data_IF_775642137982
#
_entry.id   IF_775642137982
#
_cell.length_a   1.000
_cell.length_b   1.000
_cell.length_c   1.000
_cell.angle_alpha   90.00
_cell.angle_beta   90.00
_cell.angle_gamma   90.00
#
_symmetry.space_group_name_H-M   'P 1'
#
loop_
_entity.id
_entity.type
_entity.pdbx_description
1 polymer ?
#
# COMPACT_ATOMS: atom_id res chain seq x y z
N UNK A 1 -29.08 -13.03 15.81
CA UNK A 1 -30.33 -14.69 16.15
C UNK A 1 -31.64 -14.04 15.44
N UNK A 2 -32.00 -15.02 14.13
CA UNK A 2 -32.93 -14.49 14.13
C UNK A 2 -33.57 -15.97 13.74
N UNK A 3 -34.99 -15.92 14.60
CA UNK A 3 -36.20 -16.89 14.87
C UNK A 3 -36.94 -17.44 14.31
N UNK A 4 -37.32 -18.26 13.18
CA UNK A 4 -38.35 -18.51 12.04
C UNK A 4 -39.02 -19.17 12.50
N UNK A 5 -40.71 -19.15 12.98
CA UNK A 5 -41.58 -20.89 13.30
C UNK A 5 -42.40 -21.04 12.58
N UNK A 6 -42.31 -21.53 11.74
CA UNK A 6 -43.84 -22.44 11.21
C UNK A 6 -45.00 -23.60 11.69
N UNK A 7 -46.05 -22.89 12.29
CA UNK A 7 -46.25 -23.92 13.27
C UNK A 7 -46.00 -24.54 14.48
N UNK A 8 -46.44 -25.92 14.72
CA UNK A 8 -45.37 -26.59 16.01
C UNK A 8 -44.17 -27.48 15.41
N UNK A 9 -43.10 -26.68 14.13
CA UNK A 9 -42.31 -27.32 13.53
C UNK A 9 -40.88 -26.63 14.22
N UNK A 10 -39.93 -27.06 15.06
CA UNK A 10 -38.82 -25.73 15.05
C UNK A 10 -38.02 -26.19 13.67
N UNK A 11 -37.85 -25.11 13.27
CA UNK A 11 -36.84 -24.66 12.20
C UNK A 11 -35.25 -24.67 12.55
N UNK A 12 -34.81 -25.53 12.54
CA UNK A 12 -33.03 -25.74 12.59
C UNK A 12 -32.37 -24.12 12.82
N UNK A 13 -32.21 -23.94 13.77
CA UNK A 13 -31.20 -21.83 13.85
C UNK A 13 -29.88 -22.19 13.03
N UNK A 14 -30.10 -21.59 12.22
CA UNK A 14 -29.24 -21.09 11.30
C UNK A 14 -28.53 -20.28 11.61
N UNK A 15 -27.09 -20.17 12.09
CA UNK A 15 -26.18 -19.25 12.53
C UNK A 15 -25.95 -18.33 11.21
N UNK A 16 -26.05 -17.06 10.81
CA UNK A 16 -25.53 -16.14 9.70
C UNK A 16 -24.53 -15.69 10.63
N UNK A 17 -22.70 -16.47 10.42
CA UNK A 17 -21.87 -15.28 10.68
C UNK A 17 -21.92 -14.01 10.27
N UNK A 18 -22.07 -12.72 10.68
CA UNK A 18 -21.86 -11.16 10.25
C UNK A 18 -20.47 -11.20 9.70
N UNK A 19 -20.38 -10.81 8.08
CA UNK A 19 -19.18 -10.70 7.45
C UNK A 19 -18.80 -9.36 8.14
N UNK A 20 -17.17 -9.52 8.79
CA UNK A 20 -17.28 -8.30 9.29
C UNK A 20 -16.92 -7.36 7.88
N UNK A 21 -17.17 -6.02 8.45
CA UNK A 21 -17.29 -4.52 7.31
C UNK A 21 -15.84 -4.13 7.48
N UNK A 22 -14.96 -4.79 8.03
CA UNK A 22 -13.60 -3.90 8.57
C UNK A 22 -13.09 -2.95 7.22
N UNK A 23 -12.10 -2.11 8.05
CA UNK A 23 -12.28 -0.72 6.87
C UNK A 23 -10.52 -0.88 7.09
N UNK A 24 -9.86 0.25 6.52
CA UNK A 24 -8.14 0.33 6.74
C UNK A 24 -8.36 1.46 7.59
N UNK A 25 -7.50 1.79 8.43
CA UNK A 25 -7.51 3.09 9.38
C UNK A 25 -7.02 3.81 8.87
N UNK A 26 -7.02 4.66 9.36
CA UNK A 26 -6.55 6.20 8.40
C UNK A 26 -6.59 6.37 7.01
N UNK A 27 -7.83 5.70 6.42
CA UNK A 27 -7.69 5.52 4.96
C UNK A 27 -8.03 6.55 4.45
N UNK A 28 -8.62 7.65 4.79
CA UNK A 28 -8.56 8.92 4.07
C UNK A 28 -7.24 9.84 4.26
N UNK A 29 -6.35 9.56 4.67
CA UNK A 29 -4.92 9.99 5.47
C UNK A 29 -5.11 11.18 5.71
N UNK A 30 -5.85 11.60 6.88
CA UNK A 30 -5.77 12.63 7.39
C UNK A 30 -4.84 12.88 8.85
N UNK A 31 -4.58 11.58 9.34
CA UNK A 31 -3.88 11.69 10.53
C UNK A 31 -1.88 11.10 10.00
N UNK A 32 -1.39 12.40 10.44
CA UNK A 32 0.32 12.76 10.09
C UNK A 32 0.87 12.95 11.59
N UNK A 33 1.95 12.79 11.48
CA UNK A 33 2.75 13.64 12.95
C UNK A 33 4.09 13.59 11.82
N UNK A 34 5.41 14.30 12.89
CA UNK A 34 6.58 13.81 12.83
C UNK A 34 7.62 13.22 13.31
N UNK A 35 8.43 12.39 13.05
CA UNK A 35 9.36 11.75 14.22
C UNK A 35 9.79 13.28 15.10
N UNK A 36 9.96 12.50 16.54
CA UNK A 36 10.51 13.41 17.87
C UNK A 36 12.14 13.75 17.19
N UNK A 37 12.76 12.85 16.71
CA UNK A 37 14.56 12.80 16.27
C UNK A 37 14.47 13.29 15.11
N UNK A 38 13.54 13.38 14.31
CA UNK A 38 13.82 13.76 12.87
C UNK A 38 12.58 14.52 12.55
N UNK A 39 12.34 15.78 12.31
CA UNK A 39 11.28 16.95 11.90
C UNK A 39 10.89 16.68 10.35
N UNK A 40 12.16 15.84 9.60
CA UNK A 40 12.34 15.60 8.21
C UNK A 40 11.43 14.43 7.95
N UNK A 41 11.25 13.35 8.81
CA UNK A 41 10.66 12.31 8.59
C UNK A 41 8.63 12.48 9.15
N UNK A 42 8.09 12.46 8.16
CA UNK A 42 6.66 12.48 7.95
C UNK A 42 5.89 11.02 8.38
N UNK A 43 5.44 10.58 8.95
CA UNK A 43 4.51 9.38 9.60
C UNK A 43 3.33 9.80 9.58
N UNK A 44 2.71 8.15 8.44
CA UNK A 44 1.23 8.22 8.09
C UNK A 44 0.31 7.98 8.96
N UNK A 45 0.33 8.75 10.65
CA UNK A 45 -0.58 8.14 11.66
C UNK A 45 0.08 9.39 12.67
N UNK A 46 -1.28 9.76 13.59
CA UNK A 46 -0.82 10.39 14.66
C UNK A 46 0.05 10.05 16.03
N UNK A 47 0.56 11.40 16.13
CA UNK A 47 1.88 11.08 17.43
C UNK A 47 1.75 10.19 18.32
N UNK A 48 2.01 9.34 18.54
CA UNK A 48 1.76 8.24 19.86
C UNK A 48 0.54 6.73 19.50
N UNK A 49 0.03 7.19 18.53
CA UNK A 49 -0.19 6.18 17.66
C UNK A 49 -0.05 4.75 17.22
N UNK A 50 -0.60 3.95 17.35
CA UNK A 50 0.20 2.50 16.42
C UNK A 50 0.01 2.56 15.41
N UNK A 51 1.04 2.46 13.90
CA UNK A 51 1.06 2.62 12.48
C UNK A 51 -0.13 1.76 12.00
N UNK A 52 -0.79 1.75 11.16
CA UNK A 52 -1.10 1.01 10.04
C UNK A 52 -0.64 1.04 8.60
N UNK A 53 -0.52 1.90 8.10
CA UNK A 53 0.18 2.86 6.89
C UNK A 53 1.98 3.30 7.54
N UNK A 54 3.03 2.80 6.77
CA UNK A 54 4.27 3.46 6.35
C UNK A 54 4.66 3.66 5.16
N UNK A 55 5.63 4.27 5.08
CA UNK A 55 6.61 4.75 3.77
C UNK A 55 7.54 4.31 3.69
N UNK A 56 8.45 5.09 2.93
CA UNK A 56 9.48 5.01 2.26
C UNK A 56 10.53 6.36 3.26
N UNK A 57 10.00 7.12 3.71
CA UNK A 57 10.77 8.15 4.35
C UNK A 57 11.20 8.07 5.41
N UNK A 58 11.82 7.25 6.13
CA UNK A 58 12.93 6.43 6.57
C UNK A 58 14.07 6.61 5.67
N UNK A 59 13.89 6.04 4.69
CA UNK A 59 15.17 5.90 3.62
C UNK A 59 15.62 6.99 3.37
N UNK A 60 14.67 7.67 2.48
CA UNK A 60 14.82 9.29 1.69
C UNK A 60 14.93 10.21 3.11
N UNK A 61 14.82 9.95 4.26
CA UNK A 61 15.44 11.31 5.35
C UNK A 61 16.67 11.16 5.77
N UNK A 62 17.42 9.53 5.33
CA UNK A 62 19.22 9.48 5.65
C UNK A 62 19.61 10.90 5.49
N UNK A 63 19.36 11.35 3.66
CA UNK A 63 20.23 12.08 2.97
C UNK A 63 19.14 13.02 2.57
N UNK A 64 17.93 13.53 2.71
CA UNK A 64 17.15 14.23 2.17
C UNK A 64 15.89 14.23 3.16
N UNK A 65 14.67 15.05 2.56
CA UNK A 65 13.20 14.78 2.64
C UNK A 65 12.90 14.14 2.66
N UNK A 66 11.59 14.04 3.58
CA UNK A 66 10.71 12.64 3.10
C UNK A 66 9.97 12.90 1.35
N UNK A 67 9.35 12.11 1.42
CA UNK A 67 8.97 11.94 -0.39
C UNK A 67 7.43 12.02 -0.46
N UNK A 68 6.72 11.20 0.45
CA UNK A 68 5.52 11.16 1.09
C UNK A 68 5.29 12.00 1.98
N UNK A 69 4.40 13.25 1.91
CA UNK A 69 3.86 13.94 3.11
C UNK A 69 2.13 14.12 2.71
N UNK A 70 1.98 14.57 4.12
CA UNK A 70 0.40 15.38 3.59
C UNK A 70 0.43 16.03 2.94
N UNK A 71 -0.83 16.36 2.62
CA UNK A 71 -1.41 17.91 1.52
C UNK A 71 -2.48 18.21 2.21
N UNK A 72 -3.30 19.50 1.77
CA UNK A 72 -4.64 19.79 2.12
C UNK A 72 -5.08 19.76 0.97
N UNK A 73 -4.38 19.72 -0.77
CA UNK A 73 -5.31 19.39 -1.49
C UNK A 73 -6.10 17.99 -1.35
N UNK A 74 -7.00 17.85 -1.27
CA UNK A 74 -8.26 17.04 -0.59
C UNK A 74 -8.72 16.50 -1.66
N UNK A 75 -9.43 15.61 -1.99
CA UNK A 75 -11.13 15.20 -2.53
C UNK A 75 -11.95 15.59 -1.77
N UNK A 76 -12.45 15.30 -1.15
CA UNK A 76 -13.55 16.46 -0.12
C UNK A 76 -13.59 17.32 0.27
N UNK A 77 -12.06 18.37 0.08
CA UNK A 77 -12.08 19.69 0.21
C UNK A 77 -11.93 20.08 1.70
N UNK A 78 -11.69 18.96 3.01
CA UNK A 78 -11.74 19.02 4.18
C UNK A 78 -10.52 18.08 4.24
N UNK A 79 -9.59 18.49 5.25
CA UNK A 79 -8.40 16.93 6.17
C UNK A 79 -7.49 17.19 5.07
N UNK A 80 -6.49 15.71 5.12
CA UNK A 80 -5.31 15.43 4.18
C UNK A 80 -5.54 14.62 3.75
N UNK A 81 -4.93 14.16 2.35
CA UNK A 81 -4.22 13.51 1.61
C UNK A 81 -2.90 13.12 1.49
N UNK A 82 -2.64 11.63 1.03
CA UNK A 82 -1.20 11.16 1.13
C UNK A 82 -0.25 12.10 -0.64
N UNK A 83 0.04 12.76 -0.32
CA UNK A 83 1.24 13.25 -1.45
C UNK A 83 2.40 12.47 -1.53
N UNK A 84 2.38 11.88 -3.03
CA UNK A 84 3.78 11.10 -3.04
C UNK A 84 4.50 11.35 -4.37
N UNK A 85 5.91 11.78 -4.04
CA UNK A 85 6.47 12.60 -5.07
C UNK A 85 7.53 11.59 -5.26
N UNK A 86 7.98 11.00 -6.70
CA UNK A 86 9.22 10.62 -7.25
C UNK A 86 10.43 11.51 -7.15
N UNK A 87 11.35 11.09 -6.03
CA UNK A 87 12.62 12.13 -6.10
C UNK A 87 13.96 11.13 -6.81
N UNK A 88 14.67 12.36 -6.85
CA UNK A 88 16.32 11.80 -7.00
C UNK A 88 17.08 11.93 -5.48
N UNK A 89 17.32 11.37 -4.66
CA UNK A 89 17.80 11.54 -3.35
C UNK A 89 19.25 11.28 -3.74
N UNK A 90 19.64 12.52 -4.00
CA UNK A 90 21.55 12.36 -3.76
C UNK A 90 22.06 11.76 -4.74
N UNK A 91 22.17 10.48 -4.78
CA UNK A 91 22.38 9.09 -5.57
C UNK A 91 21.50 7.56 -5.68
N UNK A 92 20.04 8.03 -5.48
CA UNK A 92 19.43 7.50 -5.73
C UNK A 92 18.12 7.71 -5.85
N UNK A 93 17.53 6.95 -7.36
CA UNK A 93 15.84 7.13 -6.98
C UNK A 93 14.71 6.69 -6.48
N UNK A 94 13.61 7.65 -5.49
CA UNK A 94 13.29 6.53 -4.84
C UNK A 94 11.48 7.40 -5.15
N UNK A 95 11.10 6.33 -5.14
CA UNK A 95 9.31 6.53 -5.73
C UNK A 95 8.53 6.87 -3.85
N UNK A 96 7.59 7.85 -4.28
CA UNK A 96 6.85 8.30 -2.82
C UNK A 96 6.07 7.28 -3.16
N UNK A 97 5.84 6.36 -2.13
CA UNK A 97 4.86 5.50 -1.64
C UNK A 97 4.30 5.70 -0.29
N UNK A 98 3.23 4.91 -0.18
CA UNK A 98 3.09 4.32 1.19
C UNK A 98 2.06 2.92 0.98
N UNK A 99 1.95 2.33 2.35
CA UNK A 99 1.94 0.67 1.88
C UNK A 99 1.29 0.48 3.74
N UNK A 100 0.31 -0.60 3.74
CA UNK A 100 0.38 -1.01 4.62
C UNK A 100 1.16 -2.13 5.03
N UNK A 101 2.04 -1.51 6.73
CA UNK A 101 3.23 -2.81 6.67
C UNK A 101 4.22 -1.64 7.65
N UNK A 102 5.67 -1.56 8.09
CA UNK A 102 6.53 -1.09 8.40
C UNK A 102 8.11 -1.47 7.88
N UNK A 103 8.31 -0.31 7.76
CA UNK A 103 9.53 0.59 7.25
C UNK A 103 10.39 -0.55 8.43
N UNK A 104 11.44 -1.65 8.12
CA UNK A 104 12.03 -1.80 9.24
C UNK A 104 13.50 -1.30 9.41
N UNK A 105 14.13 -1.36 7.95
CA UNK A 105 15.44 -0.67 7.87
C UNK A 105 16.12 0.03 6.51
N UNK A 106 17.07 0.54 6.45
CA UNK A 106 17.86 1.06 5.29
C UNK A 106 19.00 -0.01 5.35
N UNK A 107 19.56 -0.76 3.98
CA UNK A 107 20.22 -1.56 3.94
C UNK A 107 21.18 -0.31 2.95
N UNK A 108 22.35 0.04 3.47
CA UNK A 108 22.94 0.66 2.46
C UNK A 108 21.80 1.77 1.79
N UNK A 109 22.05 1.86 0.69
CA UNK A 109 20.57 2.85 -0.12
C UNK A 109 19.20 2.60 -0.41
N UNK A 110 19.10 1.29 0.07
CA UNK A 110 17.91 0.13 0.15
C UNK A 110 17.25 -0.06 1.33
N UNK A 111 15.79 0.10 0.97
CA UNK A 111 14.45 -0.25 1.63
C UNK A 111 14.91 -2.27 2.33
N UNK A 112 14.33 -2.30 3.45
CA UNK A 112 13.59 -3.49 3.66
C UNK A 112 12.67 -2.95 4.67
N UNK A 113 11.46 -4.05 4.12
CA UNK A 113 10.06 -3.20 4.59
C UNK A 113 9.72 -4.67 5.14
N UNK A 114 8.49 -4.59 6.13
CA UNK A 114 7.49 -5.33 6.18
C UNK A 114 6.33 -5.21 6.02
N UNK A 115 5.94 -6.16 5.27
CA UNK A 115 4.71 -6.24 4.27
C UNK A 115 3.08 -6.92 4.53
N UNK A 116 1.95 -5.99 4.67
CA UNK A 116 1.27 -6.54 5.88
C UNK A 116 0.58 -6.23 6.76
N UNK A 117 -0.62 -6.02 7.26
CA UNK A 117 -1.39 -5.66 8.19
C UNK A 117 -2.33 -7.15 8.80
N UNK A 118 -2.35 -7.27 9.80
CA UNK A 118 -3.54 -8.43 10.60
C UNK A 118 -5.12 -8.00 9.83
N UNK A 119 -5.61 -8.84 8.90
CA UNK A 119 -6.63 -8.64 8.22
C UNK A 119 -7.39 -9.70 7.94
N UNK A 120 -8.99 -9.92 8.37
CA UNK A 120 -9.75 -11.04 8.29
C UNK A 120 -10.99 -11.02 7.54
N UNK A 121 -11.48 -9.92 7.07
CA UNK A 121 -12.28 -9.54 5.97
C UNK A 121 -12.19 -10.33 4.64
N UNK A 122 -13.36 -10.34 3.78
CA UNK A 122 -13.49 -10.40 2.51
C UNK A 122 -14.14 -9.04 1.53
N UNK A 123 -13.33 -8.05 1.07
CA UNK A 123 -13.59 -7.10 0.44
C UNK A 123 -13.82 -7.47 -0.94
N UNK A 124 -14.84 -6.83 -1.43
CA UNK A 124 -14.97 -7.43 -3.40
C UNK A 124 -13.94 -6.20 -4.09
N UNK A 125 -13.75 -4.61 -3.47
CA UNK A 125 -13.15 -4.23 -4.22
C UNK A 125 -12.38 -3.35 -2.98
N UNK A 126 -11.60 -2.14 -3.51
CA UNK A 126 -10.69 -0.99 -2.99
C UNK A 126 -10.92 0.29 -3.85
N UNK A 127 -12.02 1.43 -3.49
CA UNK A 127 -11.83 2.23 -3.96
C UNK A 127 -10.99 3.38 -3.30
N UNK A 128 -10.86 4.39 -4.26
CA UNK A 128 -10.18 5.38 -3.55
C UNK A 128 -10.58 6.68 -4.51
N UNK A 129 -9.73 8.13 -4.54
CA UNK A 129 -9.64 9.26 -5.27
C UNK A 129 -8.36 9.01 -4.96
N UNK A 130 -7.91 9.97 -6.31
CA UNK A 130 -6.39 10.20 -6.75
C UNK A 130 -6.11 11.32 -7.54
N UNK A 131 -5.17 12.25 -7.67
CA UNK A 131 -4.59 13.24 -8.73
C UNK A 131 -3.11 12.20 -9.23
N UNK A 132 -2.61 12.60 -10.22
CA UNK A 132 -1.24 11.89 -10.80
C UNK A 132 -1.03 12.52 -12.18
N UNK A 133 0.26 13.27 -12.05
CA UNK A 133 1.56 13.74 -12.73
C UNK A 133 2.12 12.88 -12.83
N UNK A 134 2.43 12.36 -14.62
CA UNK A 134 3.28 11.67 -15.20
C UNK A 134 4.34 12.64 -15.63
N UNK A 135 5.80 11.95 -15.25
CA UNK A 135 6.75 12.39 -15.90
C UNK A 135 7.87 11.55 -16.58
N UNK A 136 8.09 12.18 -17.83
CA UNK A 136 9.06 10.80 -18.52
C UNK A 136 9.90 10.21 -17.16
N UNK A 137 10.02 9.00 -18.00
CA UNK A 137 11.20 7.53 -16.80
C UNK A 137 12.92 8.42 -17.42
N UNK A 138 13.00 8.53 -16.54
CA UNK A 138 14.99 9.72 -16.84
C UNK A 138 15.59 8.67 -15.87
N UNK A 139 15.62 7.90 -14.86
CA UNK A 139 16.04 7.14 -13.76
C UNK A 139 15.37 5.68 -13.83
N UNK A 140 16.55 4.68 -14.40
CA UNK A 140 16.23 3.60 -14.68
C UNK A 140 17.13 2.33 -14.10
N UNK A 141 16.65 1.37 -13.69
CA UNK A 141 17.90 -0.09 -13.65
C UNK A 141 17.84 -0.42 -15.41
N UNK A 142 18.91 -0.92 -15.52
CA UNK A 142 19.32 -1.79 -16.81
C UNK A 142 18.35 -2.42 -16.88
N UNK A 143 17.95 -3.19 -16.58
CA UNK A 143 17.05 -4.21 -16.82
C UNK A 143 15.49 -3.80 -17.32
N UNK A 144 15.52 -2.03 -17.45
CA UNK A 144 14.46 -1.72 -17.74
C UNK A 144 14.76 -0.57 -18.16
N UNK A 145 15.78 -0.69 -18.82
CA UNK A 145 16.43 0.52 -19.86
C UNK A 145 15.65 0.81 -20.98
N UNK A 146 14.79 -0.14 -21.62
CA UNK A 146 13.89 -0.16 -22.39
C UNK A 146 12.44 1.21 -22.47
N UNK A 147 12.15 1.52 -21.03
CA UNK A 147 11.29 2.06 -20.39
C UNK A 147 11.68 3.78 -20.70
N UNK A 148 12.91 4.10 -20.96
CA UNK A 148 13.60 5.26 -21.07
C UNK A 148 12.77 6.42 -21.36
N UNK A 149 12.56 7.52 -21.55
CA UNK A 149 11.54 8.60 -21.95
C UNK A 149 10.27 8.02 -21.93
N UNK A 150 9.74 6.93 -21.85
CA UNK A 150 8.29 6.77 -21.55
C UNK A 150 7.88 7.29 -20.50
N UNK A 151 5.79 7.74 -20.66
CA UNK A 151 5.59 8.02 -19.50
C UNK A 151 5.90 7.72 -18.67
N UNK A 152 6.00 7.68 -17.06
CA UNK A 152 5.87 7.12 -15.85
C UNK A 152 4.60 6.82 -15.70
N UNK A 153 4.12 5.93 -14.45
CA UNK A 153 3.21 5.26 -14.67
C UNK A 153 2.75 5.38 -12.88
N UNK A 154 1.96 5.31 -12.35
CA UNK A 154 1.50 5.40 -10.69
C UNK A 154 0.91 4.12 -11.09
N UNK A 155 1.32 3.43 -9.53
CA UNK A 155 0.28 2.09 -9.06
C UNK A 155 0.00 2.17 -7.69
N UNK A 156 -1.47 1.45 -7.92
CA UNK A 156 -2.56 1.18 -6.51
C UNK A 156 -2.74 -0.13 -6.39
N UNK A 157 -1.96 -0.84 -5.55
CA UNK A 157 -2.44 -2.43 -5.27
C UNK A 157 -2.82 -3.15 -4.12
N UNK A 158 -3.96 -3.88 -4.60
CA UNK A 158 -4.32 -4.51 -2.88
C UNK A 158 -4.04 -6.03 -3.25
N UNK A 159 -3.53 -6.67 -2.29
CA UNK A 159 -3.58 -7.98 -2.43
C UNK A 159 -3.89 -8.47 -0.61
N UNK A 160 -4.75 -10.05 -0.53
CA UNK A 160 -4.98 -10.59 0.68
C UNK A 160 -4.57 -11.82 1.10
N UNK A 161 -3.80 -12.01 1.70
CA UNK A 161 -2.49 -13.24 2.13
C UNK A 161 -3.54 -13.99 3.16
N UNK A 162 -3.13 -15.38 2.96
CA UNK A 162 -3.55 -16.50 3.95
C UNK A 162 -2.01 -16.85 4.45
N UNK A 163 -1.24 -16.54 5.18
CA UNK A 163 -0.41 -17.17 5.56
C UNK A 163 -0.69 -18.02 6.84
N UNK A 164 0.44 -19.60 7.20
CA UNK A 164 0.46 -20.19 7.99
C UNK A 164 1.66 -19.56 8.94
N UNK A 165 1.36 -20.45 10.26
CA UNK A 165 2.31 -19.49 11.71
C UNK A 165 3.91 -20.38 10.98
N UNK A 166 4.16 -21.29 10.40
CA UNK A 166 5.52 -21.53 9.71
C UNK A 166 6.08 -20.59 8.31
N UNK A 167 5.11 -19.66 7.87
CA UNK A 167 5.23 -18.95 6.72
C UNK A 167 5.90 -17.66 6.98
N UNK A 168 5.40 -16.67 8.08
CA UNK A 168 6.49 -15.96 8.66
C UNK A 168 7.86 -15.44 8.68
N UNK A 169 8.29 -14.27 7.98
CA UNK A 169 9.63 -14.17 8.22
C UNK A 169 9.61 -13.26 9.55
N UNK A 170 10.54 -13.17 9.96
CA UNK A 170 10.83 -12.19 11.68
C UNK A 170 11.91 -11.58 11.15
N UNK A 171 11.84 -10.57 11.87
CA UNK A 171 12.62 -9.35 12.29
C UNK A 171 12.36 -8.74 13.48
N UNK A 172 13.61 -8.72 14.10
CA UNK A 172 13.93 -7.94 15.79
C UNK A 172 12.77 -8.61 16.74
N UNK A 173 11.68 -9.72 16.26
CA UNK A 173 10.89 -10.23 17.05
C UNK A 173 9.52 -10.42 16.59
N UNK A 174 9.62 -9.46 15.69
CA UNK A 174 8.10 -9.14 14.83
C UNK A 174 7.79 -10.38 13.72
N UNK A 175 6.91 -10.50 13.21
CA UNK A 175 6.44 -11.36 12.62
C UNK A 175 6.05 -10.64 10.72
N UNK A 176 6.06 -10.74 10.01
CA UNK A 176 5.88 -10.33 8.60
C UNK A 176 5.30 -11.34 7.80
N UNK A 177 4.33 -11.21 6.87
CA UNK A 177 3.76 -12.34 5.61
C UNK A 177 4.99 -12.27 4.47
N UNK A 178 5.82 -11.21 4.42
CA UNK A 178 6.52 -10.97 3.79
C UNK A 178 7.38 -9.74 3.99
N UNK A 179 9.08 -10.25 3.70
CA UNK A 179 9.86 -8.85 4.07
C UNK A 179 10.37 -8.51 2.60
N UNK A 180 10.21 -7.65 2.19
CA UNK A 180 10.63 -6.54 1.01
C UNK A 180 12.23 -6.44 1.02
N UNK A 181 12.92 -6.62 0.25
CA UNK A 181 14.48 -5.99 0.13
C UNK A 181 14.63 -5.98 -0.90
N UNK A 182 14.87 -4.38 -1.64
CA UNK A 182 15.21 -3.94 -2.35
C UNK A 182 16.69 -3.79 -2.95
N UNK A 183 17.45 -4.91 -2.43
CA UNK A 183 18.62 -4.53 -2.73
C UNK A 183 18.79 -5.47 -4.01
N UNK A 184 19.26 -4.94 -5.26
CA UNK A 184 19.77 -5.85 -6.02
C UNK A 184 20.68 -6.42 -5.89
N UNK A 185 20.68 -7.97 -6.26
CA UNK A 185 21.31 -9.13 -6.06
C UNK A 185 20.64 -10.25 -5.50
N UNK A 186 21.37 -11.69 -4.93
CA UNK A 186 20.91 -12.84 -4.51
C UNK A 186 19.58 -12.30 -3.76
N UNK A 187 19.45 -11.54 -2.44
CA UNK A 187 19.24 -11.40 -1.17
C UNK A 187 18.00 -10.64 -1.71
N UNK A 188 17.53 -10.20 -2.91
CA UNK A 188 16.47 -9.49 -3.39
C UNK A 188 15.24 -10.14 -2.94
N UNK A 189 14.36 -9.72 -2.56
CA UNK A 189 12.50 -10.09 -2.26
C UNK A 189 11.78 -8.99 -2.65
N UNK A 190 11.06 -9.38 -3.81
CA UNK A 190 9.81 -8.03 -4.05
C UNK A 190 8.48 -8.82 -4.09
N UNK A 191 7.50 -8.14 -3.93
CA UNK A 191 6.44 -8.28 -3.95
C UNK A 191 5.81 -9.17 -5.45
N UNK A 192 5.23 -10.03 -5.16
CA UNK A 192 4.67 -10.94 -6.41
C UNK A 192 3.05 -11.69 -6.14
N UNK A 193 2.56 -10.56 -6.82
CA UNK A 193 1.20 -11.37 -7.03
C UNK A 193 0.89 -12.70 -7.35
N UNK A 194 2.06 -13.72 -7.62
CA UNK A 194 1.64 -15.03 -8.12
C UNK A 194 2.13 -15.41 -6.77
N UNK A 195 2.63 -15.60 -5.92
CA UNK A 195 3.05 -15.70 -4.19
C UNK A 195 1.62 -16.81 -4.32
N UNK A 196 1.69 -17.85 -3.58
CA UNK A 196 0.92 -18.95 -3.65
C UNK A 196 0.19 -18.80 -1.90
N UNK A 197 0.73 -17.51 -1.31
CA UNK A 197 -0.10 -17.24 -0.13
C UNK A 197 -1.22 -15.91 -0.29
N UNK A 198 -1.14 -15.57 -1.90
CA UNK A 198 -1.71 -14.58 -2.25
C UNK A 198 -3.23 -14.82 -2.89
N UNK A 199 -4.45 -14.79 -1.59
CA UNK A 199 -5.59 -15.39 -1.99
C UNK A 199 -6.83 -14.60 -2.91
N UNK A 200 -6.38 -13.01 -2.91
CA UNK A 200 -6.79 -12.34 -3.76
C UNK A 200 -6.22 -10.71 -4.17
N UNK A 201 -5.88 -10.18 -5.04
CA UNK A 201 -5.43 -9.73 -5.58
C UNK A 201 -6.10 -8.23 -6.88
N UNK A 202 -5.87 -7.09 -7.11
CA UNK A 202 -6.00 -6.15 -7.76
C UNK A 202 -5.04 -5.01 -7.91
N UNK A 203 -5.24 -4.26 -9.00
CA UNK A 203 -4.18 -3.55 -9.04
C UNK A 203 -4.52 -2.41 -10.31
N UNK A 204 -4.48 -1.17 -9.83
CA UNK A 204 -4.62 0.04 -10.75
C UNK A 204 -3.33 0.74 -11.01
N UNK A 205 -2.87 1.05 -12.59
CA UNK A 205 -1.77 1.52 -12.76
C UNK A 205 -2.22 2.90 -14.08
N UNK A 206 -1.97 4.10 -13.69
CA UNK A 206 -2.17 5.36 -14.54
C UNK A 206 -0.53 5.97 -15.70
N UNK A 207 -0.48 5.94 -16.28
CA UNK A 207 0.54 6.00 -17.35
C UNK A 207 0.15 7.33 -17.59
N UNK A 208 -0.90 8.21 -17.69
CA UNK A 208 -1.10 9.81 -17.75
C UNK A 208 -1.52 10.80 -16.98
N UNK A 209 -1.13 11.91 -17.00
CA UNK A 209 -1.52 12.96 -15.86
C UNK A 209 -3.34 12.89 -16.09
N UNK A 210 -3.68 13.17 -14.31
CA UNK A 210 -4.89 13.34 -14.00
C UNK A 210 -4.52 14.48 -13.01
N UNK A 211 -5.25 15.60 -13.62
CA UNK A 211 -5.29 16.61 -13.15
C UNK A 211 -6.16 17.18 -11.90
N UNK A 212 -7.55 16.64 -12.09
CA UNK A 212 -8.89 16.33 -11.59
C UNK A 212 -8.39 15.26 -10.15
N UNK A 213 -9.27 15.62 -9.16
CA UNK A 213 -9.94 14.64 -8.44
C UNK A 213 -10.29 14.05 -8.91
N UNK A 214 -10.17 12.05 -9.51
CA UNK A 214 -11.01 11.36 -9.86
C UNK A 214 -10.89 9.98 -8.56
N UNK A 215 -12.15 9.07 -8.65
CA UNK A 215 -12.23 8.40 -8.51
C UNK A 215 -11.99 6.96 -9.47
N UNK A 216 -11.83 5.76 -8.38
CA UNK A 216 -10.90 4.61 -9.26
C UNK A 216 -11.41 3.61 -8.43
N UNK A 217 -11.80 2.49 -9.13
CA UNK A 217 -12.47 1.26 -8.14
C UNK A 217 -11.28 -0.14 -8.42
N UNK A 218 -10.96 -0.79 -7.77
CA UNK A 218 -10.19 -1.95 -7.91
C UNK A 218 -11.09 -2.95 -7.77
N UNK A 219 -11.22 -3.71 -8.73
CA UNK A 219 -11.92 -5.39 -7.98
C UNK A 219 -10.55 -6.09 -7.76
N UNK A 220 -11.32 -6.97 -6.69
CA UNK A 220 -10.51 -8.15 -6.66
C UNK A 220 -10.40 -9.17 -6.83
N UNK A 221 -9.34 -9.86 -7.90
CA UNK A 221 -9.73 -11.25 -8.40
C UNK A 221 -9.32 -12.28 -7.05
N UNK A 222 -10.53 -12.62 -6.55
CA UNK A 222 -10.08 -14.04 -5.31
C UNK A 222 -9.53 -15.09 -6.41
N UNK A 223 -8.42 -15.90 -6.09
CA UNK A 223 -7.96 -16.87 -6.43
C UNK A 223 -8.18 -18.11 -5.95
N UNK A 224 -8.22 -17.68 -4.59
CA UNK A 224 -8.80 -18.77 -3.51
C UNK A 224 -9.89 -17.98 -2.41
N UNK A 225 -11.31 -18.24 -2.60
CA UNK A 225 -12.25 -18.60 -1.40
C UNK A 225 -12.45 -19.22 -0.18
N UNK A 226 -11.92 -20.38 0.16
CA UNK A 226 -11.74 -20.92 0.53
C UNK A 226 -11.36 -20.69 1.97
N UNK A 227 -9.99 -20.31 1.70
CA UNK A 227 -9.46 -19.42 2.96
C UNK A 227 -9.35 -18.20 3.43
N UNK A 228 -9.23 -18.22 4.65
CA UNK A 228 -9.82 -16.99 5.57
C UNK A 228 -8.73 -16.18 5.24
N UNK A 229 -8.43 -14.84 4.85
CA UNK A 229 -7.62 -13.50 4.73
C UNK A 229 -7.19 -13.53 6.43
N UNK A 230 -5.82 -13.59 6.47
CA UNK A 230 -5.00 -13.29 7.43
C UNK A 230 -3.97 -11.77 7.48
N UNK A 231 -3.94 -11.59 6.29
CA UNK A 231 -3.16 -9.91 6.06
C UNK A 231 -3.87 -9.63 5.14
N UNK A 232 -3.44 -8.11 4.92
CA UNK A 232 -4.39 -7.23 3.91
C UNK A 232 -2.56 -6.54 3.65
N UNK A 233 -2.70 -6.35 2.32
CA UNK A 233 -1.62 -5.29 1.30
C UNK A 233 -2.21 -4.54 0.93
N UNK A 234 -1.80 -3.11 1.10
CA UNK A 234 -2.10 -1.61 -0.14
C UNK A 234 -1.22 -1.39 -0.31
N UNK A 235 -0.72 -1.15 -1.10
CA UNK A 235 0.53 0.00 -1.59
C UNK A 235 -0.11 1.27 -2.83
N UNK A 236 0.41 2.06 -2.60
CA UNK A 236 0.30 3.01 -3.87
C UNK A 236 1.96 4.23 -3.61
N UNK A 237 2.02 4.08 -5.08
CA UNK A 237 3.64 4.19 -5.54
C UNK A 237 2.92 5.23 -6.54
N UNK A 238 4.09 6.54 -6.40
CA UNK A 238 4.09 7.36 -7.75
C UNK A 238 4.88 7.13 -8.64
N UNK A 239 5.75 6.22 -8.64
CA UNK A 239 6.50 5.27 -10.01
C UNK A 239 6.37 3.68 -9.86
N UNK A 240 5.33 3.32 -10.88
CA UNK A 240 5.03 1.36 -10.71
C UNK A 240 6.48 0.94 -10.47
N UNK A 241 7.63 1.02 -11.04
CA UNK A 241 9.13 0.20 -10.75
C UNK A 241 9.68 1.28 -9.32
N UNK A 242 9.32 1.83 -8.50
CA UNK A 242 10.08 2.39 -7.87
C UNK A 242 10.75 0.94 -6.91
N UNK A 243 10.20 0.02 -7.13
CA UNK A 243 11.08 -0.80 -6.32
C UNK A 243 12.77 -1.61 -6.99
N UNK A 244 12.61 -1.27 -8.04
CA UNK A 244 13.71 -1.33 -9.17
C UNK A 244 14.07 0.25 -9.39
N UNK A 245 13.98 0.92 -8.53
CA UNK A 245 14.75 2.86 -8.87
C UNK A 245 14.22 3.41 -10.00
N UNK A 246 13.42 3.15 -10.39
CA UNK A 246 12.77 3.32 -11.91
C UNK A 246 11.57 3.94 -12.32
N UNK A 247 11.82 5.43 -12.44
CA UNK A 247 10.58 6.20 -12.90
C UNK A 247 11.49 7.71 -13.41
N UNK A 248 10.03 8.59 -13.60
CA UNK A 248 10.58 9.90 -13.53
C UNK A 248 10.37 10.60 -12.57
N UNK A 249 11.66 11.84 -11.90
CA UNK A 249 11.72 12.62 -11.60
C UNK A 249 10.55 13.58 -11.44
N UNK A 250 9.85 13.94 -10.19
CA UNK A 250 8.90 14.58 -10.46
C UNK A 250 7.44 14.56 -10.59
N UNK A 251 7.35 12.94 -10.99
CA UNK A 251 6.05 12.34 -11.10
C UNK A 251 5.32 12.25 -9.46
N UNK A 252 4.08 12.72 -9.63
CA UNK A 252 3.37 13.07 -8.31
C UNK A 252 2.16 11.97 -8.30
N UNK A 253 1.68 11.08 -7.28
CA UNK A 253 0.55 10.70 -6.94
C UNK A 253 0.34 11.40 -5.79
N UNK A 254 -1.57 11.42 -6.16
CA UNK A 254 -2.17 11.99 -4.83
C UNK A 254 -3.35 11.22 -4.41
N UNK A 255 -2.81 10.30 -3.43
CA UNK A 255 -4.25 9.26 -2.57
C UNK A 255 -5.26 9.75 -1.58
N UNK A 256 -6.60 9.78 -1.83
CA UNK A 256 -7.15 10.19 -0.60
C UNK A 256 -8.30 8.91 -0.72
N UNK A 257 -9.18 9.06 0.42
CA UNK A 257 -10.55 8.34 0.88
C UNK A 257 -10.57 7.06 0.39
N UNK A 258 -9.55 6.12 0.98
CA UNK A 258 -9.73 4.37 0.07
C UNK A 258 -10.95 4.00 1.13
N UNK A 259 -11.15 2.86 0.33
CA UNK A 259 -12.63 2.42 0.94
C UNK A 259 -13.07 0.66 0.59
N UNK A 260 -12.75 0.20 1.28
CA UNK A 260 -13.04 -1.61 0.89
C UNK A 260 -14.83 -1.60 0.80
N UNK A 261 -14.95 -2.06 0.16
CA UNK A 261 -16.10 -2.50 -0.42
C UNK A 261 -16.56 -3.93 -0.29
N UNK A 262 -17.85 -4.14 0.16
CA UNK A 262 -18.44 -5.38 0.61
C UNK A 262 -19.31 -5.84 -0.24
N UNK A 263 -19.76 -6.57 -1.41
CA UNK A 263 -20.65 -7.45 -2.00
C UNK A 263 -20.67 -8.73 -1.93
#
# INVERSE_FOLDING_TARGET
MCRVTAGDVQLEQQEFATVSLQQLPNASFDDWSTDASNSKLYCPWSAGATSFWDTGNRGATTVGNSNSVPTEDTSTGSGRAAFLESKWIVIKFAAGNIFTGTYLKTDGTNGVLGFGRPFTAFPSKLSFDYKYVSKPIDKFDESLAHLKGKPDSCSVYIALWHVEDNEYEEFQGEKYPLIIRTKPGKDQNLFSPDDPRVIAYGQFTKGSTVSNWTSETITLDYKNTELAPTHILVVASSSKYGDFFTGGVGSTLVVDNMKLIYE
#
